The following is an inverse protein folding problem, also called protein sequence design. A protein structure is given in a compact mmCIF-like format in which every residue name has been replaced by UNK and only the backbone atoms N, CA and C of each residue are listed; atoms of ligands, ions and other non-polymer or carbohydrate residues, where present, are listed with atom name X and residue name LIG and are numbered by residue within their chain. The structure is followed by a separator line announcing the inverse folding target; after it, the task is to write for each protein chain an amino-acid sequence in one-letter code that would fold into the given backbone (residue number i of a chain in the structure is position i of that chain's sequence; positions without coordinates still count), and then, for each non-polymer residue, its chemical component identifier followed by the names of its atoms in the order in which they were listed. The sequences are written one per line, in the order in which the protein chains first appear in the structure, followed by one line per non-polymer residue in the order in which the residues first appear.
data_IF_141003905942
#
_entry.id   IF_141003905942
#
_cell.length_a   1.000
_cell.length_b   1.000
_cell.length_c   1.000
_cell.angle_alpha   90.00
_cell.angle_beta   90.00
_cell.angle_gamma   90.00
#
_symmetry.space_group_name_H-M   'P 1'
#
loop_
_entity.id
_entity.type
_entity.pdbx_description
1 polymer ?
#
# COMPACT_ATOMS: atom_id res chain seq x y z
N UNK A 1 19.74 12.28 2.65
CA UNK A 1 19.38 11.66 1.84
C UNK A 1 18.15 12.17 0.54
N UNK A 2 18.74 11.86 -0.95
CA UNK A 2 17.67 12.74 -2.05
C UNK A 2 16.63 11.96 -2.21
N UNK A 3 15.53 12.35 -1.80
CA UNK A 3 14.18 12.33 -1.95
C UNK A 3 14.01 10.83 -3.45
N UNK A 4 13.79 9.77 -3.25
CA UNK A 4 13.11 9.11 -4.40
C UNK A 4 11.60 8.47 -4.00
N UNK A 5 11.49 8.26 -5.40
CA UNK A 5 10.05 7.59 -5.38
C UNK A 5 10.11 6.04 -5.35
N UNK A 6 10.03 5.12 -4.19
CA UNK A 6 10.41 3.74 -4.58
C UNK A 6 9.28 2.83 -5.09
N UNK A 7 9.13 2.50 -6.09
CA UNK A 7 8.27 0.80 -6.29
C UNK A 7 7.60 0.25 -5.30
N UNK A 8 7.35 0.14 -3.94
CA UNK A 8 7.64 -0.80 -2.51
C UNK A 8 6.04 -1.57 -2.99
N UNK A 9 4.96 -0.95 -3.55
CA UNK A 9 3.50 -1.74 -3.05
C UNK A 9 3.16 -1.47 -4.50
N UNK A 10 2.25 -2.69 -4.71
CA UNK A 10 1.38 -3.18 -5.50
C UNK A 10 0.22 -2.73 -4.87
N UNK A 11 -0.94 -1.95 -5.07
CA UNK A 11 -2.31 -1.76 -4.80
C UNK A 11 -3.42 -1.68 -5.81
N UNK A 12 -4.06 -2.96 -5.17
CA UNK A 12 -5.39 -3.48 -5.93
C UNK A 12 -6.83 -2.99 -5.36
N UNK A 13 -7.10 -2.01 -6.15
CA UNK A 13 -8.40 -1.97 -5.74
C UNK A 13 -9.84 -3.02 -5.27
N UNK A 14 -10.13 -3.59 -4.63
CA UNK A 14 -11.41 -4.33 -4.56
C UNK A 14 -12.48 -3.99 -5.50
N UNK A 15 -12.77 -2.82 -5.63
CA UNK A 15 -13.78 -2.87 -6.89
C UNK A 15 -13.60 -3.63 -8.21
N UNK A 16 -11.83 -3.14 -8.51
CA UNK A 16 -11.42 -3.39 -9.87
C UNK A 16 -11.37 -5.11 -9.63
N UNK A 17 -10.75 -5.38 -8.47
CA UNK A 17 -10.70 -6.77 -8.47
C UNK A 17 -12.22 -7.64 -8.92
N UNK A 18 -13.13 -6.90 -7.81
CA UNK A 18 -14.33 -7.97 -8.52
C UNK A 18 -14.63 -7.48 -9.73
N UNK A 19 -14.56 -6.67 -10.50
CA UNK A 19 -14.94 -6.87 -11.55
C UNK A 19 -14.47 -7.10 -12.71
N UNK A 20 -13.02 -7.15 -12.46
CA UNK A 20 -11.89 -7.62 -13.33
C UNK A 20 -11.44 -9.18 -13.49
N UNK A 21 -11.34 -9.32 -12.08
CA UNK A 21 -11.06 -10.94 -11.92
C UNK A 21 -12.01 -11.88 -12.17
N UNK A 22 -11.80 -13.47 -12.53
CA UNK A 22 -12.76 -14.19 -12.36
C UNK A 22 -12.59 -15.05 -10.66
N UNK A 23 -13.63 -15.77 -10.60
CA UNK A 23 -13.87 -16.05 -9.20
C UNK A 23 -13.00 -16.56 -8.43
N UNK A 24 -11.75 -17.82 -9.12
CA UNK A 24 -10.93 -18.32 -8.91
C UNK A 24 -10.00 -17.38 -8.61
N UNK A 25 -9.76 -16.25 -9.23
CA UNK A 25 -8.61 -15.50 -9.50
C UNK A 25 -8.69 -14.39 -7.86
N UNK A 26 -10.23 -13.93 -7.67
CA UNK A 26 -10.54 -13.48 -6.56
C UNK A 26 -10.27 -14.02 -5.29
N UNK A 27 -10.07 -14.97 -5.45
CA UNK A 27 -10.48 -16.45 -3.98
C UNK A 27 -8.36 -16.45 -3.69
N UNK A 28 -7.82 -16.58 -5.45
CA UNK A 28 -6.07 -16.29 -5.08
C UNK A 28 -5.56 -15.61 -4.24
N UNK A 29 -6.88 -14.30 -4.86
CA UNK A 29 -5.81 -12.92 -4.38
C UNK A 29 -5.81 -12.70 -2.65
N UNK A 30 -7.42 -13.44 -2.32
CA UNK A 30 -7.68 -13.26 -0.74
C UNK A 30 -6.90 -14.17 -0.19
N UNK A 31 -6.19 -15.38 -0.60
CA UNK A 31 -5.55 -16.35 0.21
C UNK A 31 -3.96 -15.71 -0.38
N UNK A 32 -3.78 -15.35 -1.00
CA UNK A 32 -2.00 -14.49 -0.66
C UNK A 32 -2.06 -13.60 -0.09
N UNK A 33 -3.14 -12.50 -0.07
CA UNK A 33 -2.93 -11.94 1.01
C UNK A 33 -3.31 -12.02 2.25
N UNK A 34 -4.05 -13.23 2.97
CA UNK A 34 -4.00 -14.13 3.69
C UNK A 34 -2.92 -14.42 4.61
N UNK A 35 -2.34 -15.05 3.60
CA UNK A 35 -0.71 -15.71 3.81
C UNK A 35 0.35 -14.39 4.39
N UNK A 36 0.33 -13.38 3.41
CA UNK A 36 1.01 -12.10 3.99
C UNK A 36 0.49 -11.90 5.38
N UNK A 37 -0.66 -11.66 5.51
CA UNK A 37 -0.73 -11.48 6.79
C UNK A 37 -0.01 -11.87 8.21
N UNK A 38 -0.19 -13.24 7.57
CA UNK A 38 -0.14 -14.52 8.34
C UNK A 38 1.17 -14.65 9.00
N UNK A 39 1.92 -14.33 7.88
CA UNK A 39 3.46 -14.51 8.02
C UNK A 39 4.28 -12.97 8.72
N UNK A 40 3.24 -11.69 8.16
CA UNK A 40 3.72 -10.87 9.56
C UNK A 40 3.57 -10.89 11.03
N UNK A 41 2.57 -11.89 11.34
CA UNK A 41 2.19 -12.19 12.89
C UNK A 41 3.05 -12.61 13.12
N UNK A 42 3.71 -14.29 12.41
CA UNK A 42 4.94 -15.14 12.71
C UNK A 42 6.26 -14.05 12.71
N UNK A 43 6.48 -13.05 12.13
CA UNK A 43 7.63 -11.91 12.22
C UNK A 43 7.49 -10.85 13.03
N UNK A 44 6.34 -10.93 14.09
CA UNK A 44 6.37 -9.82 15.15
C UNK A 44 5.59 -8.59 15.01
N UNK A 45 5.48 -8.81 13.56
CA UNK A 45 4.96 -7.59 12.32
C UNK A 45 3.36 -7.46 12.97
N UNK A 46 3.05 -6.14 12.96
CA UNK A 46 1.51 -5.90 12.90
C UNK A 46 1.40 -5.72 11.36
N UNK A 47 -0.39 -6.09 11.06
CA UNK A 47 -1.16 -5.98 10.09
C UNK A 47 -0.76 -4.72 9.28
N UNK A 48 -0.52 -5.04 8.23
CA UNK A 48 0.07 -3.42 7.64
C UNK A 48 -1.11 -2.64 7.31
N UNK A 49 -0.87 -1.50 7.92
CA UNK A 49 -2.25 -0.50 7.62
C UNK A 49 -1.67 0.73 7.39
N UNK A 50 -2.46 0.94 6.26
CA UNK A 50 -2.22 2.40 5.54
C UNK A 50 -3.55 2.92 4.84
N UNK A 51 -2.82 4.18 4.50
CA UNK A 51 -4.31 5.12 4.06
C UNK A 51 -3.53 4.55 2.25
N UNK A 52 -4.16 5.01 1.34
CA UNK A 52 -4.32 5.26 -0.15
C UNK A 52 -4.77 6.66 -0.41
N UNK A 53 -3.77 6.78 -1.27
CA UNK A 53 -4.68 8.19 -1.84
C UNK A 53 -4.44 8.04 -3.01
N UNK A 54 -5.36 8.34 -4.27
CA UNK A 54 -5.19 8.23 -5.40
C UNK A 54 -4.89 9.78 -6.25
N UNK A 55 -4.35 9.49 -7.09
CA UNK A 55 -4.03 10.90 -7.71
C UNK A 55 -4.77 11.85 -8.01
N UNK A 56 -6.37 11.37 -8.24
CA UNK A 56 -7.40 12.55 -8.46
C UNK A 56 -7.91 12.90 -6.84
N UNK A 57 -7.82 12.54 -5.95
CA UNK A 57 -7.93 12.93 -4.86
C UNK A 57 -7.41 14.14 -4.45
N UNK A 58 -8.03 15.19 -3.76
CA UNK A 58 -7.62 16.11 -3.19
C UNK A 58 -6.64 16.08 -2.13
N UNK A 59 -6.44 15.27 -1.63
CA UNK A 59 -5.63 14.61 -0.58
C UNK A 59 -3.83 14.53 -0.63
N UNK A 60 -4.10 14.08 -2.39
CA UNK A 60 -2.86 13.56 -3.07
C UNK A 60 -1.57 14.36 -2.72
N UNK A 61 -1.74 15.92 -2.88
CA UNK A 61 -0.25 16.95 -3.16
C UNK A 61 0.09 17.45 -1.92
N UNK A 62 -0.77 17.08 -0.89
CA UNK A 62 -0.55 17.60 0.49
C UNK A 62 -0.10 16.45 1.08
N UNK A 63 -0.71 15.41 0.88
CA UNK A 63 0.35 13.91 1.32
C UNK A 63 1.22 13.48 0.87
N UNK A 64 2.22 13.91 0.12
CA UNK A 64 3.02 13.90 -1.03
C UNK A 64 4.13 14.56 0.17
N UNK A 65 3.98 15.88 0.16
CA UNK A 65 4.72 16.94 0.70
C UNK A 65 4.44 16.54 2.39
N UNK A 66 3.24 16.23 2.87
CA UNK A 66 3.80 15.44 4.28
C UNK A 66 4.83 14.57 4.31
N UNK A 67 5.04 13.36 3.50
CA UNK A 67 5.86 12.37 3.33
C UNK A 67 7.49 12.86 3.02
N UNK A 68 7.22 14.23 2.05
CA UNK A 68 8.74 14.80 1.76
C UNK A 68 9.35 14.98 2.97
N UNK A 69 8.56 16.49 3.57
CA UNK A 69 8.72 16.82 4.67
C UNK A 69 9.54 16.16 6.05
N UNK A 70 8.72 14.61 6.14
CA UNK A 70 8.72 13.87 6.91
C UNK A 70 10.77 13.16 6.91
N UNK A 71 10.91 12.77 5.37
CA UNK A 71 11.87 11.89 4.89
C UNK A 71 13.29 13.21 5.24
N UNK A 72 13.28 14.66 4.97
CA UNK A 72 14.29 15.41 4.67
C UNK A 72 14.30 15.76 6.24
N UNK A 73 13.43 15.35 7.29
CA UNK A 73 13.41 16.14 8.77
C UNK A 73 14.27 15.36 9.48
N UNK A 74 14.46 13.24 8.95
CA UNK A 74 15.17 12.52 9.43
C UNK A 74 16.11 12.60 8.74
N UNK A 75 16.97 13.54 8.13
CA UNK A 75 18.37 13.43 7.41
C UNK A 75 19.24 14.51 8.17
N UNK A 76 18.93 15.09 9.34
CA UNK A 76 19.40 15.98 10.03
C UNK A 76 19.73 15.16 11.44
#
# INVERSE_FOLDING_TARGET
MTFKRENRYSVIKWKDAEKYLSPDELETLALIGASITASRLVDEKPELECVVVEQDWPEYESTWQAIKDRMESESE
#
